data_IF_229725378539
#
_entry.id   IF_229725378539
#
_cell.length_a   1.000
_cell.length_b   1.000
_cell.length_c   1.000
_cell.angle_alpha   90.00
_cell.angle_beta   90.00
_cell.angle_gamma   90.00
#
_symmetry.space_group_name_H-M   'P 1'
#
loop_
_entity.id
_entity.type
_entity.pdbx_description
1 polymer ?
#
# COMPACT_ATOMS: atom_id res chain seq x y z
N UNK A 1 -6.46 -17.46 10.71
CA UNK A 1 -5.27 -16.60 9.65
C UNK A 1 -4.32 -16.30 10.41
N UNK A 2 -3.28 -16.43 11.15
CA UNK A 2 -2.70 -16.08 12.36
C UNK A 2 -1.54 -14.52 11.22
N UNK A 3 -1.63 -13.67 11.57
CA UNK A 3 -0.92 -12.38 10.96
C UNK A 3 0.79 -12.04 11.94
N UNK A 4 1.75 -12.37 11.52
CA UNK A 4 2.84 -12.24 12.16
C UNK A 4 2.67 -10.34 12.80
N UNK A 5 3.18 -10.48 14.08
CA UNK A 5 3.60 -8.94 14.55
C UNK A 5 4.60 -8.65 13.65
N UNK A 6 4.29 -7.22 13.39
CA UNK A 6 5.90 -6.30 13.00
C UNK A 6 5.89 -6.37 11.82
N UNK A 7 4.69 -6.81 10.73
CA UNK A 7 5.28 -7.62 9.45
C UNK A 7 4.30 -6.86 8.31
N UNK A 8 4.49 -5.01 8.11
CA UNK A 8 3.95 -4.50 7.27
C UNK A 8 4.38 -5.01 5.85
N UNK A 9 5.52 -5.16 5.77
CA UNK A 9 5.84 -5.76 4.50
C UNK A 9 4.86 -6.94 3.76
N UNK A 10 3.82 -7.80 4.75
CA UNK A 10 2.92 -8.39 4.43
C UNK A 10 1.62 -8.39 4.23
N UNK A 11 1.34 -6.58 4.63
CA UNK A 11 0.15 -5.86 4.56
C UNK A 11 0.15 -5.44 3.41
N UNK A 12 -0.68 -5.85 1.98
CA UNK A 12 -0.83 -5.19 0.89
C UNK A 12 -1.11 -3.52 1.42
N UNK A 13 -2.23 -3.58 2.04
CA UNK A 13 -2.78 -1.75 2.38
C UNK A 13 -1.61 -0.86 2.46
N UNK A 14 -0.62 -1.50 3.01
CA UNK A 14 0.87 -0.10 2.83
C UNK A 14 1.38 0.67 2.28
N UNK A 15 1.16 -0.86 1.02
CA UNK A 15 1.68 -0.20 0.03
C UNK A 15 0.40 0.89 -1.19
N UNK A 16 -0.55 0.29 -0.74
CA UNK A 16 -1.67 1.14 -1.41
C UNK A 16 -1.90 2.31 -0.46
N UNK A 17 -1.59 2.52 0.96
CA UNK A 17 -1.14 3.99 1.16
C UNK A 17 0.05 4.73 0.67
N UNK A 18 0.75 4.23 0.42
CA UNK A 18 1.83 4.41 -0.14
C UNK A 18 1.73 5.03 -2.15
N UNK A 19 0.89 4.06 -2.53
CA UNK A 19 0.51 4.93 -3.71
C UNK A 19 -0.56 6.09 -4.00
N UNK A 20 -1.52 6.22 -2.81
CA UNK A 20 -1.99 6.99 -2.77
C UNK A 20 -1.31 7.91 -2.69
N UNK A 21 -0.48 7.97 -1.40
CA UNK A 21 0.49 9.40 -0.99
C UNK A 21 1.49 9.80 -2.14
N UNK A 22 1.50 8.92 -3.04
CA UNK A 22 2.54 9.70 -4.43
C UNK A 22 1.18 10.24 -5.20
N UNK A 23 -0.05 9.63 -5.62
CA UNK A 23 -1.12 10.27 -6.37
C UNK A 23 -1.31 11.59 -5.69
N UNK A 24 -1.81 11.67 -4.23
CA UNK A 24 -2.17 12.79 -3.44
C UNK A 24 -0.62 14.24 -3.77
N UNK A 25 0.42 13.50 -3.68
CA UNK A 25 1.40 14.64 -4.41
C UNK A 25 2.01 15.24 -5.04
N UNK A 26 0.86 14.37 -6.09
CA UNK A 26 0.47 15.40 -7.56
C UNK A 26 -0.24 16.66 -7.29
N UNK A 27 -1.05 16.69 -5.88
CA UNK A 27 -1.52 18.04 -6.49
C UNK A 27 -1.51 18.70 -5.02
N UNK A 28 -1.07 20.20 -5.26
CA UNK A 28 -0.85 21.00 -3.98
C UNK A 28 -2.58 21.13 -3.65
N UNK A 29 -2.14 21.15 -2.23
CA UNK A 29 -3.31 21.09 -1.25
C UNK A 29 -2.79 22.03 0.03
N UNK A 30 -3.94 22.99 0.47
CA UNK A 30 -3.51 24.04 1.39
C UNK A 30 -4.46 24.23 2.71
N UNK A 31 -5.35 23.10 2.56
CA UNK A 31 -6.10 23.17 3.54
C UNK A 31 -6.89 21.90 4.37
N UNK A 32 -7.32 21.60 4.81
CA UNK A 32 -7.29 20.24 5.50
C UNK A 32 -8.46 19.54 4.83
N UNK A 33 -10.09 20.14 4.23
CA UNK A 33 -10.97 19.81 3.35
C UNK A 33 -10.36 19.77 1.98
N UNK A 34 -9.52 20.14 1.35
CA UNK A 34 -8.98 19.97 0.44
C UNK A 34 -7.79 18.91 0.29
N UNK A 35 -6.84 19.02 1.60
CA UNK A 35 -6.59 17.18 1.48
C UNK A 35 -6.96 16.09 1.29
N UNK A 36 -8.55 16.04 2.44
CA UNK A 36 -9.35 15.20 2.24
C UNK A 36 -10.17 14.50 1.09
N UNK A 37 -10.59 15.77 0.24
CA UNK A 37 -11.50 15.30 -0.76
C UNK A 37 -10.07 15.08 -1.89
N UNK A 38 -8.92 15.46 -2.12
CA UNK A 38 -7.91 14.92 -2.62
C UNK A 38 -7.81 13.27 -2.67
N UNK A 39 -7.80 13.08 -1.58
CA UNK A 39 -7.39 11.65 -0.74
C UNK A 39 -8.12 10.95 -1.30
N UNK A 40 -9.40 11.32 -1.03
CA UNK A 40 -11.14 10.67 -1.65
C UNK A 40 -10.66 10.55 -3.32
N UNK A 41 -10.61 11.60 -4.25
CA UNK A 41 -10.51 11.33 -5.55
C UNK A 41 -9.85 10.36 -5.45
N UNK A 42 -8.06 10.71 -5.67
CA UNK A 42 -7.38 9.17 -5.07
C UNK A 42 -7.53 8.26 -5.11
N UNK A 43 -8.25 8.10 -4.25
CA UNK A 43 -8.54 6.46 -3.92
C UNK A 43 -9.93 6.26 -5.16
N UNK A 44 -11.03 7.21 -5.48
CA UNK A 44 -11.84 7.11 -6.38
C UNK A 44 -11.55 6.10 -7.73
N UNK A 45 -10.03 7.18 -7.79
CA UNK A 45 -8.86 7.16 -9.07
C UNK A 45 -8.49 5.49 -9.30
N UNK A 46 -8.60 5.36 -8.16
CA UNK A 46 -7.29 4.25 -7.98
C UNK A 46 -8.20 2.88 -8.89
N UNK A 47 -7.21 2.50 -9.77
CA UNK A 47 -7.83 1.17 -10.99
C UNK A 47 -8.03 -0.11 -10.24
N UNK A 48 -9.38 -0.56 -10.34
CA UNK A 48 -8.92 -2.12 -9.74
C UNK A 48 -7.56 -2.91 -9.90
N UNK A 49 -6.88 -2.54 -11.37
CA UNK A 49 -5.83 -3.38 -11.64
C UNK A 49 -4.50 -2.98 -10.51
N UNK A 50 -4.62 -2.14 -9.85
CA UNK A 50 -3.49 -1.33 -9.22
C UNK A 50 -3.87 -2.93 -8.10
N UNK A 51 -4.73 -2.84 -7.07
CA UNK A 51 -5.55 -3.47 -6.16
C UNK A 51 -4.90 -5.07 -6.85
N UNK A 52 -5.80 -5.44 -7.81
CA UNK A 52 -5.61 -6.82 -8.20
C UNK A 52 -3.69 -7.09 -8.32
N UNK A 53 -2.76 -6.56 -8.71
CA UNK A 53 -1.57 -6.41 -8.36
C UNK A 53 -1.20 -6.76 -7.15
N UNK A 54 -1.49 -5.82 -6.30
CA UNK A 54 -1.08 -5.82 -5.02
C UNK A 54 -1.43 -7.42 -4.40
N UNK A 55 -2.66 -7.56 -4.46
CA UNK A 55 -3.10 -8.96 -4.08
C UNK A 55 -2.30 -10.26 -4.55
N UNK A 56 -1.78 -10.48 -5.90
CA UNK A 56 -1.01 -10.96 -6.46
C UNK A 56 -0.05 -11.20 -6.53
N UNK A 57 0.98 -10.01 -5.55
CA UNK A 57 2.10 -9.90 -5.20
C UNK A 57 2.55 -10.89 -3.74
N UNK A 58 1.18 -11.01 -3.54
CA UNK A 58 0.93 -11.83 -1.82
C UNK A 58 2.02 -13.16 -1.68
N UNK A 59 1.80 -13.99 -3.18
CA UNK A 59 3.08 -14.97 -3.03
C UNK A 59 4.12 -14.62 -2.96
N UNK A 60 5.01 -13.95 -3.36
CA UNK A 60 5.72 -12.94 -3.38
C UNK A 60 6.63 -12.61 -2.35
N UNK A 61 5.58 -11.49 -1.14
CA UNK A 61 5.84 -10.97 -0.32
C UNK A 61 6.10 -12.31 0.82
N UNK A 62 5.80 -13.29 0.84
CA UNK A 62 5.74 -14.53 1.97
C UNK A 62 6.94 -15.58 1.64
N UNK A 63 7.41 -15.52 -0.20
CA UNK A 63 8.72 -15.83 0.01
C UNK A 63 9.70 -15.36 0.21
N UNK A 64 9.31 -13.79 0.33
CA UNK A 64 10.40 -13.05 0.38
C UNK A 64 11.07 -12.69 2.14
N UNK A 65 9.64 -13.33 2.78
CA UNK A 65 10.15 -13.04 4.34
C UNK A 65 10.54 -14.38 4.82
N UNK A 66 10.41 -15.67 4.07
CA UNK A 66 10.57 -17.14 4.26
C UNK A 66 12.42 -17.12 3.81
N UNK A 67 12.47 -16.51 2.56
CA UNK A 67 13.58 -16.36 2.02
C UNK A 67 14.88 -15.51 3.69
N UNK A 68 13.97 -14.19 4.18
CA UNK A 68 15.13 -13.42 4.74
C UNK A 68 14.52 -14.31 6.20
N UNK A 69 14.32 -15.45 6.58
CA UNK A 69 13.96 -16.00 7.59
C UNK A 69 13.51 -15.41 9.15
N UNK A 70 12.39 -14.51 8.40
CA UNK A 70 10.99 -14.06 9.04
C UNK A 70 12.10 -12.31 9.22
N UNK A 71 12.85 -11.95 8.52
CA UNK A 71 13.04 -10.68 9.18
C UNK A 71 12.73 -9.70 7.56
N UNK A 72 12.94 -8.61 7.66
CA UNK A 72 12.36 -7.52 6.75
C UNK A 72 12.95 -7.39 5.49
N UNK A 73 11.91 -7.29 4.57
CA UNK A 73 12.03 -7.51 3.22
C UNK A 73 12.14 -5.78 2.53
N UNK A 74 11.84 -5.73 1.01
CA UNK A 74 11.76 -4.88 0.18
C UNK A 74 10.37 -4.44 0.28
N UNK A 75 9.24 -5.12 0.17
CA UNK A 75 8.08 -4.99 0.23
C UNK A 75 7.85 -4.24 1.74
#
# INVERSE_FOLDING_TARGET
>A
MDFPPQSPDLNPIEHLWGHLETERAKHSVTSQEALWNTVKSCWDDTSQQVLHKLVESMPARVHAVIKAKGGRTKY
#
